data_IF_938218472903
#
_entry.id   IF_938218472903
#
_cell.length_a   1.000
_cell.length_b   1.000
_cell.length_c   1.000
_cell.angle_alpha   90.00
_cell.angle_beta   90.00
_cell.angle_gamma   90.00
#
_symmetry.space_group_name_H-M   'P 1'
#
loop_
_entity.id
_entity.type
_entity.pdbx_description
1 polymer ?
#
# COMPACT_ATOMS: atom_id res chain seq x y z
N UNK A 1 -20.18 -2.07 8.33
CA UNK A 1 -19.84 -3.46 7.60
C UNK A 1 -19.44 -2.80 5.99
N UNK A 2 -17.95 -3.16 5.85
CA UNK A 2 -17.62 -2.36 5.00
C UNK A 2 -16.88 -2.71 3.72
N UNK A 3 -17.60 -2.24 2.67
CA UNK A 3 -17.92 -2.41 1.35
C UNK A 3 -16.32 -2.74 0.87
N UNK A 4 -15.37 -2.65 1.20
CA UNK A 4 -13.87 -3.05 0.14
C UNK A 4 -14.33 -4.14 -1.00
N UNK A 5 -15.00 -4.08 -1.83
CA UNK A 5 -15.15 -4.28 -2.94
C UNK A 5 -14.32 -3.92 -4.19
N UNK A 6 -13.58 -4.45 -4.64
CA UNK A 6 -12.80 -4.10 -6.04
C UNK A 6 -13.36 -4.45 -7.35
N UNK A 7 -13.64 -3.51 -7.88
CA UNK A 7 -14.86 -3.60 -9.12
C UNK A 7 -14.00 -3.53 -10.50
N UNK A 8 -13.66 -4.55 -11.45
CA UNK A 8 -12.90 -4.76 -12.28
C UNK A 8 -13.87 -4.64 -13.44
N UNK A 9 -13.59 -3.78 -14.29
CA UNK A 9 -14.47 -3.30 -16.24
C UNK A 9 -13.38 -3.77 -16.84
N UNK A 10 -13.68 -4.02 -18.22
CA UNK A 10 -12.74 -4.90 -19.42
C UNK A 10 -13.93 -4.53 -20.38
N UNK A 11 -12.87 -3.26 -21.49
CA UNK A 11 -13.35 -2.30 -22.27
C UNK A 11 -13.05 -3.24 -23.61
N UNK A 12 -13.88 -3.77 -24.51
CA UNK A 12 -13.20 -4.55 -25.56
C UNK A 12 -13.85 -3.81 -26.74
N UNK A 13 -13.08 -2.88 -27.56
CA UNK A 13 -13.24 -2.06 -28.66
C UNK A 13 -13.62 -2.71 -29.69
N UNK A 14 -13.64 -3.76 -30.19
CA UNK A 14 -13.83 -4.78 -31.31
C UNK A 14 -15.52 -5.59 -30.80
N UNK A 15 -16.61 -5.53 -32.23
CA UNK A 15 -17.27 -6.09 -32.18
C UNK A 15 -17.39 -7.66 -32.47
N UNK A 16 -16.35 -8.18 -31.49
CA UNK A 16 -16.73 -9.77 -31.63
C UNK A 16 -16.66 -10.41 -29.82
N UNK A 17 -17.54 -11.02 -29.92
CA UNK A 17 -17.28 -11.18 -28.85
C UNK A 17 -16.78 -12.48 -28.10
N UNK A 18 -15.50 -12.01 -27.34
CA UNK A 18 -14.51 -12.73 -26.65
C UNK A 18 -14.71 -13.58 -25.70
N UNK A 19 -15.60 -14.70 -25.29
CA UNK A 19 -15.94 -15.31 -23.80
C UNK A 19 -14.73 -15.91 -23.28
N UNK A 20 -13.45 -15.87 -23.74
CA UNK A 20 -12.59 -17.08 -23.16
C UNK A 20 -11.32 -15.53 -22.38
N UNK A 21 -12.22 -14.94 -22.15
CA UNK A 21 -11.34 -13.76 -21.44
C UNK A 21 -10.86 -14.51 -19.99
N UNK A 22 -9.52 -14.31 -19.59
CA UNK A 22 -9.29 -14.38 -18.22
C UNK A 22 -8.38 -13.76 -17.80
N UNK A 23 -9.01 -12.59 -16.58
CA UNK A 23 -7.60 -11.78 -15.85
C UNK A 23 -7.09 -12.60 -14.81
N UNK A 24 -5.43 -12.35 -15.07
CA UNK A 24 -4.56 -13.26 -14.29
C UNK A 24 -4.32 -12.18 -13.44
N UNK A 25 -4.77 -12.10 -12.06
CA UNK A 25 -4.38 -11.06 -11.20
C UNK A 25 -3.56 -11.52 -10.58
N UNK A 26 -2.36 -11.37 -10.17
CA UNK A 26 -1.80 -11.15 -8.57
C UNK A 26 -1.95 -10.13 -7.72
N UNK A 27 -2.61 -10.96 -6.77
CA UNK A 27 -2.53 -9.97 -5.93
C UNK A 27 -1.90 -10.24 -4.82
N UNK A 28 -1.12 -9.51 -4.76
CA UNK A 28 0.34 -9.25 -3.36
C UNK A 28 -0.51 -9.13 -2.12
N UNK A 29 -0.70 -9.79 -1.71
CA UNK A 29 -1.56 -10.52 0.06
C UNK A 29 0.11 -9.87 1.00
N UNK A 30 -0.08 -8.80 1.04
CA UNK A 30 0.77 -8.20 1.84
C UNK A 30 0.58 -8.62 3.44
N UNK A 31 0.67 -9.28 4.53
CA UNK A 31 0.04 -9.53 6.01
C UNK A 31 1.01 -8.41 6.42
N UNK A 32 0.62 -7.23 7.22
CA UNK A 32 1.45 -6.18 7.65
C UNK A 32 0.92 -6.36 8.85
N UNK A 33 1.87 -6.89 9.44
CA UNK A 33 1.79 -6.76 11.19
C UNK A 33 2.45 -5.23 11.84
N UNK A 34 1.51 -4.76 12.91
CA UNK A 34 1.98 -3.59 13.56
C UNK A 34 2.50 -3.78 14.31
N UNK A 35 4.10 -3.19 14.49
CA UNK A 35 4.97 -3.44 15.55
C UNK A 35 4.72 -2.42 16.78
N UNK A 36 4.34 -1.07 16.27
CA UNK A 36 4.24 -0.15 17.52
C UNK A 36 4.05 1.49 16.79
N UNK A 37 4.14 2.10 17.73
CA UNK A 37 3.96 3.58 17.14
C UNK A 37 5.14 4.56 17.67
N UNK A 38 5.51 5.55 17.09
CA UNK A 38 6.25 6.51 17.77
C UNK A 38 5.27 7.71 17.46
N UNK A 39 5.50 8.60 18.48
CA UNK A 39 4.89 9.69 18.73
C UNK A 39 5.39 10.77 19.39
N UNK A 40 5.78 12.10 18.94
CA UNK A 40 7.03 13.07 19.83
C UNK A 40 7.91 12.02 20.33
N UNK A 41 8.42 11.62 19.44
CA UNK A 41 9.32 10.46 19.68
C UNK A 41 9.60 9.52 20.51
N UNK A 42 8.53 9.17 21.27
CA UNK A 42 8.11 8.17 22.63
C UNK A 42 7.69 7.11 21.02
N UNK A 43 8.30 5.88 21.69
CA UNK A 43 8.16 5.18 20.96
C UNK A 43 6.94 3.90 22.01
N UNK A 44 5.77 3.40 21.45
CA UNK A 44 5.10 2.50 22.40
C UNK A 44 5.24 0.97 21.41
N UNK A 45 5.83 -0.07 21.73
CA UNK A 45 5.45 -0.95 21.26
C UNK A 45 4.26 -1.80 21.00
N UNK A 46 3.99 -2.36 20.52
CA UNK A 46 2.27 -3.31 20.21
C UNK A 46 2.01 -4.49 21.07
N UNK A 47 3.62 -5.02 21.50
CA UNK A 47 3.57 -6.22 22.03
C UNK A 47 5.29 -5.64 22.85
N UNK A 48 5.57 -7.24 23.85
CA UNK A 48 6.72 -6.61 24.60
C UNK A 48 8.09 -7.04 23.74
N UNK A 49 7.66 -8.22 22.84
CA UNK A 49 8.91 -8.88 21.63
C UNK A 49 9.12 -7.79 20.51
N UNK A 50 8.26 -6.72 20.52
CA UNK A 50 8.62 -5.34 19.82
C UNK A 50 9.67 -4.65 20.30
N UNK A 51 9.83 -4.44 21.20
CA UNK A 51 10.03 -3.56 21.80
C UNK A 51 11.93 -2.96 21.57
N UNK A 52 12.65 -4.27 21.17
CA UNK A 52 13.88 -3.87 20.21
C UNK A 52 13.97 -3.47 19.03
N UNK A 53 12.74 -3.96 18.24
CA UNK A 53 12.90 -3.93 16.56
C UNK A 53 11.96 -2.79 16.90
N UNK A 54 11.60 -2.04 17.75
CA UNK A 54 11.16 -0.30 17.29
C UNK A 54 11.84 0.77 17.94
N UNK A 55 12.98 -0.28 18.38
CA UNK A 55 13.60 0.97 18.83
C UNK A 55 14.82 1.05 17.69
N UNK A 56 15.67 -0.34 17.25
CA UNK A 56 16.64 -0.49 16.35
C UNK A 56 15.86 0.66 14.85
N UNK A 57 14.91 0.08 14.80
CA UNK A 57 13.54 0.71 13.36
C UNK A 57 13.91 2.17 13.27
N UNK A 58 13.40 2.95 14.97
CA UNK A 58 13.78 3.96 15.25
C UNK A 58 14.91 4.90 15.01
N UNK A 59 15.89 4.09 14.99
CA UNK A 59 17.23 4.58 15.21
C UNK A 59 17.90 4.22 13.67
N UNK A 60 16.72 4.06 13.11
CA UNK A 60 17.26 3.83 11.49
C UNK A 60 18.72 2.10 11.37
N UNK A 61 18.62 1.32 12.12
CA UNK A 61 20.01 0.19 12.70
C UNK A 61 19.79 -0.59 11.60
N UNK A 62 18.59 -1.21 11.81
CA UNK A 62 17.77 -2.10 10.47
C UNK A 62 17.47 -1.49 9.22
N UNK A 63 17.96 -2.29 8.59
CA UNK A 63 18.20 -1.93 6.66
C UNK A 63 16.10 -1.76 6.19
N UNK A 64 15.33 -0.46 5.91
CA UNK A 64 14.10 -0.63 5.66
C UNK A 64 13.78 0.11 4.80
N UNK A 65 12.44 -0.32 3.80
CA UNK A 65 12.08 0.76 3.30
C UNK A 65 11.21 1.88 3.82
N UNK A 66 10.85 2.73 4.29
CA UNK A 66 9.98 3.65 4.76
C UNK A 66 8.76 3.33 3.56
N UNK A 67 7.48 2.76 4.10
CA UNK A 67 6.30 3.53 3.12
C UNK A 67 5.14 4.39 3.98
N UNK A 68 5.40 5.75 3.31
CA UNK A 68 4.63 6.76 3.25
C UNK A 68 3.38 6.13 2.51
N UNK A 69 1.97 5.96 3.47
CA UNK A 69 1.05 5.58 3.43
C UNK A 69 -0.07 6.62 3.32
N UNK A 70 0.69 8.13 3.38
CA UNK A 70 0.25 8.87 2.94
C UNK A 70 0.08 9.37 1.46
N UNK A 71 -1.12 9.66 1.27
CA UNK A 71 -1.02 9.83 -0.19
C UNK A 71 -0.18 11.22 -0.56
N UNK A 72 1.20 10.75 -1.39
CA UNK A 72 1.88 11.97 -1.94
C UNK A 72 0.49 12.64 -2.93
N UNK A 73 0.30 13.72 -2.77
CA UNK A 73 -0.14 14.78 -3.89
C UNK A 73 0.81 14.95 -4.84
N UNK A 74 0.80 14.31 -5.79
CA UNK A 74 1.89 14.42 -7.20
C UNK A 74 0.76 15.80 -7.51
N UNK A 75 1.79 16.97 -8.32
CA UNK A 75 0.28 17.95 -8.27
C UNK A 75 -0.17 17.93 -9.83
N UNK A 76 -0.80 17.85 -10.08
CA UNK A 76 -1.90 17.40 -11.38
C UNK A 76 -1.42 18.72 -11.95
N UNK A 77 0.06 18.59 -12.95
CA UNK A 77 0.62 18.90 -14.15
C UNK A 77 0.08 18.22 -15.48
N UNK A 78 -1.22 19.19 -15.80
CA UNK A 78 -1.69 19.13 -16.98
C UNK A 78 -0.62 19.69 -18.17
N UNK A 79 -0.16 18.43 -19.05
CA UNK A 79 0.16 19.93 -19.95
C UNK A 79 -0.58 20.38 -21.17
N UNK A 80 0.00 21.92 -20.52
CA UNK A 80 -0.23 22.73 -21.21
C UNK A 80 -0.13 22.68 -22.70
N UNK A 81 -0.85 22.98 -23.59
CA UNK A 81 -1.13 22.32 -24.57
C UNK A 81 -0.44 21.58 -26.03
N UNK A 82 -1.94 20.35 -26.52
CA UNK A 82 -2.13 20.17 -28.05
C UNK A 82 -3.37 19.79 -28.01
#
# INVERSE_FOLDING_TARGET
PWNQQIAFDAYNPDAIDDTDLRLNILLAKLATERIGTVQMGILKPSAPRWTETLDKLYRRVIPHRPLTIMPVRAPAEAPVGQ
#
